data_IF_154132532557
#
_entry.id   IF_154132532557
#
_cell.length_a   1.000
_cell.length_b   1.000
_cell.length_c   1.000
_cell.angle_alpha   90.00
_cell.angle_beta   90.00
_cell.angle_gamma   90.00
#
_symmetry.space_group_name_H-M   'P 1'
#
loop_
_entity.id
_entity.type
_entity.pdbx_description
1 polymer ?
#
# COMPACT_ATOMS: atom_id res chain seq x y z
N UNK A 1 21.34 19.92 2.27
CA UNK A 1 20.59 20.27 2.48
C UNK A 1 19.67 20.98 1.57
N UNK A 2 19.43 22.77 2.16
CA UNK A 2 18.92 23.41 1.51
C UNK A 2 19.69 23.41 -0.03
N UNK A 3 20.26 23.23 -0.57
CA UNK A 3 20.84 23.44 -1.95
C UNK A 3 20.06 22.63 -3.16
N UNK A 4 19.77 21.65 -2.43
CA UNK A 4 18.80 20.49 -3.24
C UNK A 4 17.46 20.87 -3.39
N UNK A 5 16.92 21.41 -2.40
CA UNK A 5 15.69 22.14 -2.35
C UNK A 5 15.20 23.32 -3.07
N UNK A 6 16.24 23.90 -2.82
CA UNK A 6 16.15 25.65 -3.81
C UNK A 6 16.76 24.89 -5.22
N UNK A 7 16.88 23.52 -5.67
CA UNK A 7 17.50 23.23 -7.04
C UNK A 7 16.27 22.83 -7.68
N UNK A 8 15.19 22.19 -6.56
CA UNK A 8 14.20 20.84 -7.20
C UNK A 8 13.32 21.96 -7.49
N UNK A 9 12.71 23.14 -6.83
CA UNK A 9 12.00 24.37 -6.87
C UNK A 9 11.93 25.19 -8.06
N UNK A 10 13.58 25.77 -8.53
CA UNK A 10 13.95 26.06 -9.56
C UNK A 10 13.72 25.47 -10.36
N UNK A 11 13.71 24.05 -10.97
CA UNK A 11 13.96 23.11 -11.88
C UNK A 11 12.64 23.28 -12.27
N UNK A 12 11.56 22.70 -11.23
CA UNK A 12 10.09 22.54 -11.55
C UNK A 12 9.47 24.14 -12.08
N UNK A 13 10.06 25.07 -11.54
CA UNK A 13 9.24 26.71 -11.76
C UNK A 13 9.82 27.39 -12.87
N UNK A 14 11.19 25.99 -13.40
CA UNK A 14 11.84 26.91 -15.01
C UNK A 14 11.00 25.86 -15.92
N UNK A 15 10.73 24.75 -15.46
CA UNK A 15 10.08 23.34 -16.35
C UNK A 15 8.68 24.20 -17.15
N UNK A 16 7.97 24.73 -15.76
CA UNK A 16 6.53 25.51 -16.16
C UNK A 16 6.38 26.81 -16.91
N UNK A 17 7.75 27.57 -17.11
CA UNK A 17 7.98 28.57 -18.08
C UNK A 17 7.96 28.28 -19.72
N UNK A 18 8.77 27.03 -19.66
CA UNK A 18 9.24 26.71 -21.31
C UNK A 18 8.06 26.17 -22.27
N UNK A 19 6.13 25.62 -21.39
CA UNK A 19 5.20 25.02 -22.34
C UNK A 19 4.30 25.93 -22.82
N UNK A 20 5.31 26.43 -24.21
CA UNK A 20 4.07 27.54 -24.89
C UNK A 20 3.78 26.42 -26.23
N UNK A 21 2.81 25.78 -25.98
CA UNK A 21 2.18 25.21 -26.90
C UNK A 21 0.54 24.51 -27.14
N UNK A 22 0.44 23.89 -26.39
CA UNK A 22 -0.53 22.65 -25.43
C UNK A 22 -1.36 23.22 -24.38
N UNK A 23 -2.75 23.13 -24.76
CA UNK A 23 -3.54 23.54 -24.09
C UNK A 23 -3.26 22.93 -22.37
N UNK A 24 -2.95 23.64 -21.30
CA UNK A 24 -2.59 23.08 -20.35
C UNK A 24 -3.98 22.94 -19.24
N UNK A 25 -3.34 21.71 -18.47
CA UNK A 25 -4.67 21.29 -17.67
C UNK A 25 -4.96 22.42 -16.65
N UNK A 26 -4.56 23.33 -16.13
CA UNK A 26 -4.97 24.99 -15.93
C UNK A 26 -5.76 25.35 -16.60
N UNK A 27 -5.52 25.76 -18.16
CA UNK A 27 -6.11 26.46 -18.80
C UNK A 27 -7.50 25.95 -18.86
N UNK A 28 -8.01 24.23 -19.10
CA UNK A 28 -8.77 23.70 -19.00
C UNK A 28 -9.64 23.92 -18.18
N UNK A 29 -9.25 24.22 -16.87
CA UNK A 29 -10.08 24.27 -15.85
C UNK A 29 -11.18 25.53 -16.11
N UNK A 30 -12.59 24.52 -15.43
CA UNK A 30 -14.02 25.19 -15.81
C UNK A 30 -14.43 26.01 -14.62
N UNK A 31 -14.06 25.57 -13.52
CA UNK A 31 -14.14 26.55 -12.10
C UNK A 31 -13.68 25.38 -10.78
N UNK A 32 -13.71 26.28 -9.39
CA UNK A 32 -13.49 25.80 -8.50
C UNK A 32 -14.92 24.77 -8.16
N UNK A 33 -16.15 25.10 -8.12
CA UNK A 33 -17.23 24.14 -8.48
C UNK A 33 -17.71 23.93 -9.41
N UNK A 34 -17.43 24.21 -10.41
CA UNK A 34 -17.94 23.00 -11.89
C UNK A 34 -16.97 22.06 -12.21
N UNK A 35 -15.90 22.16 -11.49
CA UNK A 35 -14.95 20.89 -11.85
C UNK A 35 -15.32 20.02 -10.22
N UNK A 36 -15.98 20.48 -9.61
CA UNK A 36 -15.76 19.85 -8.00
C UNK A 36 -16.27 18.36 -8.14
N UNK A 37 -15.87 17.14 -7.67
CA UNK A 37 -15.97 16.32 -7.20
C UNK A 37 -16.26 15.91 -5.68
N UNK A 38 -17.39 14.90 -5.65
CA UNK A 38 -17.84 14.03 -4.23
C UNK A 38 -18.22 12.89 -4.46
N UNK A 39 -17.56 11.88 -3.18
CA UNK A 39 -18.08 10.83 -3.85
C UNK A 39 -17.66 9.82 -1.78
N UNK A 40 -18.81 9.14 -1.89
CA UNK A 40 -18.54 8.51 -0.25
C UNK A 40 -18.50 6.96 -0.99
N UNK A 41 -17.13 6.42 -0.29
CA UNK A 41 -17.65 4.60 -0.08
C UNK A 41 -18.43 4.33 1.25
N UNK A 42 -19.42 3.62 1.33
CA UNK A 42 -19.75 2.75 2.33
C UNK A 42 -18.76 1.49 1.93
N UNK A 43 -18.36 0.70 3.18
CA UNK A 43 -17.42 0.11 3.07
C UNK A 43 -17.79 -0.82 4.90
N UNK A 44 -18.72 -2.00 4.75
CA UNK A 44 -18.74 -3.08 5.66
C UNK A 44 -17.42 -3.78 5.77
N UNK A 45 -16.92 -4.55 6.68
CA UNK A 45 -15.64 -5.29 6.44
C UNK A 45 -15.90 -6.24 7.62
N UNK A 46 -15.59 -7.51 7.40
CA UNK A 46 -14.81 -8.48 8.07
C UNK A 46 -13.61 -9.06 8.17
N UNK A 47 -12.60 -9.37 9.45
CA UNK A 47 -11.47 -9.95 9.17
C UNK A 47 -11.52 -10.99 10.35
N UNK A 48 -11.08 -11.70 10.10
CA UNK A 48 -10.71 -13.42 11.10
C UNK A 48 -9.42 -14.16 10.72
N UNK A 49 -8.24 -13.95 11.56
CA UNK A 49 -7.21 -14.96 11.94
C UNK A 49 -7.47 -16.03 12.71
N UNK A 50 -7.45 -17.34 12.69
CA UNK A 50 -7.35 -18.14 13.57
C UNK A 50 -5.91 -18.55 12.90
N UNK A 51 -5.07 -18.46 14.23
CA UNK A 51 -3.60 -18.52 14.45
C UNK A 51 -3.12 -19.97 14.74
N UNK A 52 -2.14 -20.25 13.27
CA UNK A 52 -2.20 -21.52 14.26
C UNK A 52 -0.84 -22.11 14.66
N UNK A 53 0.24 -20.35 14.76
CA UNK A 53 1.69 -20.91 15.61
C UNK A 53 1.65 -21.23 17.01
N UNK A 54 0.52 -21.50 18.08
CA UNK A 54 0.41 -21.82 18.91
C UNK A 54 0.80 -20.48 20.12
N UNK A 55 1.13 -19.53 19.73
CA UNK A 55 1.84 -18.11 20.51
C UNK A 55 0.69 -17.03 20.35
N UNK A 56 0.59 -16.79 19.55
CA UNK A 56 -0.78 -15.44 19.59
C UNK A 56 -2.23 -15.73 19.07
N UNK A 57 -2.80 -15.49 19.74
CA UNK A 57 -4.30 -15.74 19.77
C UNK A 57 -4.95 -15.03 18.50
N UNK A 58 -6.44 -15.79 18.23
CA UNK A 58 -7.16 -15.53 17.21
C UNK A 58 -7.37 -14.24 17.51
N UNK A 59 -7.72 -13.76 16.04
CA UNK A 59 -8.05 -12.36 16.20
C UNK A 59 -9.62 -12.31 15.19
N UNK A 60 -10.27 -11.17 15.70
CA UNK A 60 -11.57 -11.06 14.73
C UNK A 60 -12.46 -9.49 14.84
N UNK A 61 -12.94 -9.16 13.47
CA UNK A 61 -13.09 -7.61 13.84
C UNK A 61 -14.09 -7.88 13.11
N UNK A 62 -15.68 -7.28 12.74
CA UNK A 62 -15.69 -6.52 12.19
C UNK A 62 -16.20 -5.14 11.92
N UNK A 63 -16.84 -4.50 11.09
CA UNK A 63 -16.91 -2.86 11.38
C UNK A 63 -17.36 -2.34 10.19
N UNK A 64 -18.26 -1.09 9.60
CA UNK A 64 -18.72 -0.44 8.80
C UNK A 64 -17.93 1.01 8.99
N UNK A 65 -18.09 1.64 7.75
CA UNK A 65 -17.51 3.01 7.60
C UNK A 65 -17.86 3.72 6.61
N UNK A 66 -18.11 4.80 6.27
CA UNK A 66 -17.98 6.09 5.11
C UNK A 66 -17.16 6.86 4.90
N UNK A 67 -16.52 6.64 4.14
CA UNK A 67 -15.25 6.96 3.65
C UNK A 67 -15.49 8.44 2.66
N UNK A 68 -15.71 9.69 3.25
CA UNK A 68 -15.99 10.63 2.13
C UNK A 68 -14.44 11.25 1.54
N UNK A 69 -14.59 11.62 -0.09
CA UNK A 69 -14.13 12.60 -0.32
C UNK A 69 -14.38 14.16 -1.17
N UNK A 70 -14.28 14.63 -0.96
CA UNK A 70 -14.45 15.92 -1.38
C UNK A 70 -13.59 16.65 -2.13
N UNK A 71 -13.75 17.31 -3.08
CA UNK A 71 -13.05 18.13 -3.89
C UNK A 71 -13.21 18.77 -4.66
N UNK A 72 -12.61 20.42 -4.66
CA UNK A 72 -13.05 20.86 -5.95
C UNK A 72 -12.63 21.12 -6.86
N UNK A 73 -12.89 21.66 -7.88
CA UNK A 73 -12.23 21.93 -9.14
C UNK A 73 -11.00 23.02 -8.59
N UNK A 74 -10.42 23.54 -9.79
CA UNK A 74 -9.64 24.86 -9.40
C UNK A 74 -10.04 25.95 -9.87
N UNK A 75 -9.61 27.23 -9.48
CA UNK A 75 -9.92 28.30 -10.08
C UNK A 75 -9.61 28.41 -11.22
N UNK A 76 -10.18 29.39 -11.77
CA UNK A 76 -9.44 29.99 -13.65
C UNK A 76 -8.87 30.77 -13.18
N UNK A 77 -7.39 30.84 -14.16
CA UNK A 77 -6.60 31.74 -14.34
C UNK A 77 -5.13 30.69 -14.09
N UNK A 78 -4.40 31.62 -14.75
CA UNK A 78 -2.61 31.53 -14.47
C UNK A 78 -2.58 30.78 -13.85
N UNK A 79 -2.51 30.62 -12.51
CA UNK A 79 -2.49 29.73 -10.95
C UNK A 79 -4.09 29.81 -10.68
N UNK A 80 -4.13 28.33 -10.40
CA UNK A 80 -5.70 27.76 -10.01
C UNK A 80 -5.30 26.89 -8.81
N UNK A 81 -6.65 27.67 -7.64
CA UNK A 81 -6.65 27.70 -6.28
C UNK A 81 -7.91 25.82 -6.07
N UNK A 82 -7.58 25.21 -5.19
CA UNK A 82 -8.41 24.36 -4.88
C UNK A 82 -8.43 23.62 -3.13
N UNK A 83 -9.56 23.21 -2.68
CA UNK A 83 -9.55 22.46 -1.36
C UNK A 83 -10.30 21.04 -1.21
N UNK A 84 -10.26 19.96 -0.69
CA UNK A 84 -10.79 19.16 -0.50
C UNK A 84 -11.06 19.02 1.20
N UNK A 85 -11.64 18.02 1.32
CA UNK A 85 -11.82 16.93 2.75
C UNK A 85 -11.44 15.30 2.18
N UNK A 86 -11.26 14.83 3.07
CA UNK A 86 -11.13 13.31 3.16
C UNK A 86 -11.21 12.50 4.44
N UNK A 87 -11.77 11.75 4.21
CA UNK A 87 -11.98 11.09 6.15
C UNK A 87 -12.94 10.05 5.94
N UNK A 88 -13.33 9.54 7.18
CA UNK A 88 -13.93 8.16 7.82
C UNK A 88 -14.72 7.85 8.65
N UNK A 89 -15.71 8.20 8.96
CA UNK A 89 -17.04 7.63 10.51
C UNK A 89 -16.94 6.55 10.31
N UNK A 90 -17.14 5.70 11.21
CA UNK A 90 -16.98 4.27 11.49
C UNK A 90 -17.33 3.62 12.74
N UNK A 91 -17.89 2.91 12.52
CA UNK A 91 -18.91 1.90 14.03
C UNK A 91 -18.24 0.65 14.19
N UNK A 92 -18.00 0.33 15.20
CA UNK A 92 -17.97 -1.59 15.21
C UNK A 92 -19.25 -2.39 15.45
N UNK A 93 -19.18 -3.37 14.39
CA UNK A 93 -20.57 -3.96 14.48
C UNK A 93 -19.98 -5.73 15.35
N UNK A 94 -20.89 -5.99 16.35
CA UNK A 94 -21.05 -7.13 17.41
C UNK A 94 -19.51 -6.77 18.44
N UNK A 95 -20.11 -8.13 18.56
CA UNK A 95 -18.61 -8.01 20.26
C UNK A 95 -17.63 -8.72 19.12
N UNK A 96 -16.55 -8.44 19.49
CA UNK A 96 -15.10 -8.29 18.47
C UNK A 96 -14.03 -9.52 19.36
N UNK A 97 -13.75 -10.49 19.27
CA UNK A 97 -12.82 -10.93 20.58
C UNK A 97 -11.21 -10.23 20.64
N UNK A 98 -10.98 -9.93 19.55
CA UNK A 98 -9.33 -9.36 19.55
C UNK A 98 -9.24 -8.75 18.52
N UNK A 99 -8.79 -7.46 18.38
CA UNK A 99 -8.68 -6.47 17.58
C UNK A 99 -7.32 -6.01 16.77
N UNK A 100 -6.87 -6.94 17.03
CA UNK A 100 -5.05 -6.43 16.92
C UNK A 100 -4.58 -6.98 15.00
N UNK A 101 -5.71 -6.92 14.52
CA UNK A 101 -5.84 -7.06 13.32
C UNK A 101 -5.99 -5.52 12.53
N UNK A 102 -5.25 -4.24 13.11
CA UNK A 102 -5.50 -2.99 12.62
C UNK A 102 -7.23 -2.93 11.60
N UNK A 103 -7.98 -3.38 12.35
CA UNK A 103 -9.26 -3.40 11.48
C UNK A 103 -10.04 -1.66 12.65
N UNK A 104 -9.89 -2.15 13.87
CA UNK A 104 -10.40 -1.25 14.71
C UNK A 104 -9.78 -0.74 15.75
N UNK A 105 -9.69 0.83 15.73
CA UNK A 105 -8.75 1.08 17.14
C UNK A 105 -8.77 0.52 18.28
N UNK A 106 -7.83 0.76 19.51
CA UNK A 106 -7.91 0.37 20.73
C UNK A 106 -7.83 1.56 21.49
N UNK A 107 -8.14 1.20 23.00
CA UNK A 107 -7.99 2.49 23.84
C UNK A 107 -6.14 1.78 24.27
N UNK A 108 -6.04 2.87 25.06
CA UNK A 108 -4.49 2.24 25.17
C UNK A 108 -4.03 1.96 26.72
N UNK A 109 -5.20 1.66 27.19
CA UNK A 109 -4.98 1.03 28.73
C UNK A 109 -5.28 -0.46 28.08
N UNK A 110 -4.35 -1.24 28.80
CA UNK A 110 -4.60 -2.74 29.00
C UNK A 110 -5.86 -3.39 30.40
N UNK A 111 -6.79 -4.27 29.48
CA UNK A 111 -7.22 -5.05 30.16
C UNK A 111 -6.90 -6.27 31.49
N UNK A 112 -7.36 -6.49 32.46
CA UNK A 112 -6.59 -7.42 33.51
C UNK A 112 -5.87 -8.97 32.74
N UNK A 113 -6.29 -8.90 31.67
CA UNK A 113 -6.43 -10.63 30.76
C UNK A 113 -5.24 -9.78 29.40
N UNK A 114 -4.56 -8.58 29.53
CA UNK A 114 -3.78 -8.15 28.70
C UNK A 114 -3.87 -7.73 27.00
N UNK A 115 -5.88 -7.52 27.05
CA UNK A 115 -6.59 -7.12 26.03
C UNK A 115 -6.51 -5.90 25.88
N UNK A 116 -7.14 -5.47 24.72
CA UNK A 116 -7.22 -3.96 24.54
C UNK A 116 -8.73 -3.45 23.89
N UNK A 117 -9.60 -2.44 24.79
CA UNK A 117 -11.04 -2.05 24.43
C UNK A 117 -11.04 -1.63 23.32
N UNK A 118 -11.99 -2.23 21.95
CA UNK A 118 -12.15 -1.44 21.19
C UNK A 118 -12.37 -0.69 20.81
N UNK A 119 -12.66 0.72 20.57
CA UNK A 119 -13.72 2.14 19.95
C UNK A 119 -15.03 1.08 19.56
N UNK A 120 -16.16 1.40 19.92
CA UNK A 120 -17.80 1.39 19.37
C UNK A 120 -17.42 2.26 17.84
N UNK A 121 -17.28 3.59 17.82
CA UNK A 121 -17.56 4.34 16.99
C UNK A 121 -16.15 5.26 16.55
N UNK A 122 -15.93 5.85 15.62
CA UNK A 122 -14.17 6.72 15.79
C UNK A 122 -14.62 7.37 14.52
N UNK A 123 -13.79 8.54 14.43
CA UNK A 123 -14.21 9.12 12.93
C UNK A 123 -12.58 9.73 12.74
N UNK A 124 -12.12 9.77 11.42
CA UNK A 124 -10.42 10.15 10.98
C UNK A 124 -10.41 11.40 9.72
N UNK A 125 -9.46 11.63 9.62
CA UNK A 125 -9.29 12.98 8.17
C UNK A 125 -9.13 13.71 8.33
N UNK A 126 -8.89 14.68 7.44
CA UNK A 126 -8.52 16.18 7.75
C UNK A 126 -8.97 16.95 6.44
N UNK A 127 -8.69 18.41 5.72
CA UNK A 127 -8.57 18.79 5.02
C UNK A 127 -7.11 19.26 4.01
N UNK A 128 -7.40 19.38 3.05
CA UNK A 128 -5.95 20.36 2.42
C UNK A 128 -6.50 21.26 0.93
N UNK A 129 -5.60 21.92 1.18
CA UNK A 129 -5.38 23.28 -0.52
C UNK A 129 -4.73 22.31 -1.51
N UNK A 130 -4.87 23.03 -2.83
CA UNK A 130 -4.03 23.00 -4.07
C UNK A 130 -4.05 23.68 -4.25
N UNK A 131 -2.56 24.03 -5.43
CA UNK A 131 -2.50 24.93 -6.51
C UNK A 131 -2.40 24.30 -7.59
N UNK A 132 -2.41 25.12 -8.55
CA UNK A 132 -1.46 24.31 -10.32
C UNK A 132 -1.51 25.76 -10.54
N UNK A 133 -0.47 25.03 -11.11
CA UNK A 133 -0.25 25.75 -12.66
C UNK A 133 0.53 25.31 -13.68
N UNK A 134 -0.05 25.62 -14.77
CA UNK A 134 0.31 24.64 -16.21
C UNK A 134 -0.12 23.04 -16.11
N UNK A 135 0.49 22.49 -15.94
CA UNK A 135 0.57 20.51 -15.77
C UNK A 135 0.98 20.26 -14.24
N UNK A 136 1.25 21.57 -13.52
CA UNK A 136 1.30 21.09 -12.49
C UNK A 136 1.03 21.21 -10.96
N UNK A 137 0.72 20.78 -10.23
CA UNK A 137 -0.09 20.18 -8.97
C UNK A 137 0.56 20.34 -7.64
N UNK A 138 0.38 21.14 -7.16
CA UNK A 138 0.94 21.32 -5.41
C UNK A 138 -0.18 21.00 -4.52
N UNK A 139 -0.24 20.50 -3.52
CA UNK A 139 -1.08 19.74 -3.08
C UNK A 139 -0.67 19.18 -1.18
N UNK A 140 -1.40 20.42 -0.25
CA UNK A 140 -0.84 20.41 1.73
C UNK A 140 -1.94 20.55 2.19
N UNK A 141 -1.78 19.31 3.22
CA UNK A 141 -3.02 18.52 3.44
C UNK A 141 -2.91 17.25 4.27
N UNK A 142 -4.35 16.81 4.71
CA UNK A 142 -4.35 15.08 4.66
C UNK A 142 -4.88 15.00 3.21
N UNK A 143 -3.89 13.60 3.23
CA UNK A 143 -3.90 12.47 1.44
C UNK A 143 -3.78 11.42 2.01
N UNK A 144 -4.04 10.53 1.10
CA UNK A 144 -3.62 9.45 0.77
C UNK A 144 -2.53 8.94 -0.02
N UNK A 145 -1.29 8.24 -0.20
CA UNK A 145 0.02 8.06 -0.78
C UNK A 145 0.13 6.82 -1.23
N UNK A 146 -0.25 7.31 -2.92
CA UNK A 146 0.21 5.78 -4.30
C UNK A 146 1.45 5.37 -3.93
N UNK A 147 2.58 6.15 -3.43
CA UNK A 147 3.94 6.33 -4.14
C UNK A 147 4.70 4.80 -3.13
N UNK A 148 5.23 4.17 -3.73
CA UNK A 148 5.65 2.69 -3.47
C UNK A 148 6.12 3.16 -2.14
N UNK A 149 7.43 4.03 -1.87
CA UNK A 149 8.14 3.96 -0.67
C UNK A 149 7.55 4.76 0.50
N UNK A 150 6.23 5.19 0.35
CA UNK A 150 5.59 5.77 1.15
C UNK A 150 4.25 6.13 1.20
N UNK A 151 3.75 4.42 0.58
CA UNK A 151 2.16 4.01 0.37
C UNK A 151 1.17 3.98 1.78
N UNK A 152 0.31 4.46 1.36
CA UNK A 152 -0.65 4.46 2.36
C UNK A 152 -1.25 3.10 2.71
N UNK A 153 -1.37 2.12 3.36
CA UNK A 153 -2.01 0.73 3.59
C UNK A 153 -3.90 1.40 3.49
N UNK A 154 -4.58 0.54 2.92
CA UNK A 154 -5.73 0.48 1.77
C UNK A 154 -6.52 -0.73 2.42
N UNK A 155 -5.06 -1.87 2.77
CA UNK A 155 -5.70 -3.46 2.93
C UNK A 155 -6.89 -3.28 4.41
N UNK A 156 -7.13 -2.24 4.40
CA UNK A 156 -7.63 -2.56 6.25
C UNK A 156 -9.07 -1.51 5.95
N UNK A 157 -10.14 -1.74 6.99
CA UNK A 157 -11.54 -0.67 6.72
C UNK A 157 -11.25 0.53 6.10
N UNK A 158 -10.04 1.81 6.74
CA UNK A 158 -10.10 2.36 6.28
C UNK A 158 -8.70 2.74 6.06
N UNK A 159 -8.56 4.02 4.81
CA UNK A 159 -7.06 4.45 4.91
C UNK A 159 -6.47 4.61 5.81
N UNK A 160 -5.17 4.48 5.34
CA UNK A 160 -3.64 5.47 6.19
C UNK A 160 -3.93 6.99 5.78
N UNK A 161 -3.64 7.75 6.21
CA UNK A 161 -3.50 9.20 6.16
C UNK A 161 -2.31 9.54 6.07
N UNK A 162 -1.62 10.47 5.22
CA UNK A 162 -0.34 11.10 5.68
C UNK A 162 -1.14 12.69 5.23
N UNK A 163 0.01 13.57 5.98
CA UNK A 163 -0.06 15.31 6.07
C UNK A 163 1.03 15.62 5.85
N UNK A 164 1.02 16.59 4.71
CA UNK A 164 2.41 17.14 4.61
C UNK A 164 1.98 18.09 2.93
N UNK A 165 3.02 18.78 2.42
CA UNK A 165 3.06 18.59 1.00
C UNK A 165 3.25 17.92 -0.29
N UNK A 166 2.64 17.35 -0.98
CA UNK A 166 2.70 16.50 -2.50
C UNK A 166 3.03 17.37 -3.41
N UNK A 167 4.09 17.06 -4.36
CA UNK A 167 4.12 18.18 -5.69
C UNK A 167 3.86 17.01 -6.93
N UNK A 168 3.16 17.26 -7.80
CA UNK A 168 2.89 16.34 -9.21
C UNK A 168 3.12 17.18 -10.40
N UNK A 169 4.20 16.75 -11.16
CA UNK A 169 4.54 17.46 -12.84
C UNK A 169 4.12 16.97 -13.90
N UNK A 170 3.53 17.05 -14.83
CA UNK A 170 3.43 16.37 -15.99
C UNK A 170 3.87 17.19 -17.35
N UNK A 171 4.18 18.32 -17.03
CA UNK A 171 4.98 18.93 -17.96
C UNK A 171 6.00 18.57 -18.84
N UNK A 172 6.32 17.87 -18.88
CA UNK A 172 6.89 16.81 -20.08
C UNK A 172 6.26 15.49 -20.48
N UNK A 173 5.72 15.80 -22.24
CA UNK A 173 5.20 14.46 -22.24
C UNK A 173 5.72 13.31 -21.91
N UNK A 174 5.28 12.04 -21.62
CA UNK A 174 4.91 11.28 -20.93
C UNK A 174 6.47 11.09 -19.73
N UNK A 175 6.58 12.25 -19.12
CA UNK A 175 7.15 11.99 -17.95
C UNK A 175 6.40 12.55 -16.63
N UNK A 176 6.18 12.55 -15.45
CA UNK A 176 5.61 12.62 -14.69
C UNK A 176 6.59 12.45 -13.60
N UNK A 177 6.79 13.62 -12.90
CA UNK A 177 7.84 13.95 -11.75
C UNK A 177 7.12 14.10 -10.39
N UNK A 178 7.37 13.47 -9.36
CA UNK A 178 6.60 13.71 -8.20
C UNK A 178 8.05 13.88 -6.88
N UNK A 179 7.77 14.79 -5.93
CA UNK A 179 8.30 15.04 -4.56
C UNK A 179 7.35 15.76 -3.67
N UNK A 180 8.59 15.60 -2.60
CA UNK A 180 7.45 16.30 -1.63
C UNK A 180 7.63 15.77 -0.21
N UNK A 181 7.01 16.22 1.17
CA UNK A 181 7.61 15.97 2.31
C UNK A 181 6.20 15.90 3.33
N UNK A 182 5.91 14.52 4.15
CA UNK A 182 4.99 14.51 4.84
C UNK A 182 5.62 14.62 6.12
N UNK A 183 4.66 14.87 7.29
CA UNK A 183 5.25 15.42 8.40
C UNK A 183 4.09 15.19 9.60
N UNK A 184 3.16 14.05 9.41
CA UNK A 184 2.52 13.07 9.64
C UNK A 184 1.93 12.09 9.03
N UNK A 185 1.57 11.23 10.01
CA UNK A 185 1.23 9.62 9.33
C UNK A 185 -0.24 9.31 10.64
N UNK A 186 -0.94 8.74 10.16
CA UNK A 186 -2.25 7.94 11.12
C UNK A 186 -2.61 6.55 10.24
N UNK A 187 -2.08 5.82 11.05
CA UNK A 187 -2.23 4.56 10.36
C UNK A 187 -3.70 4.56 10.44
N UNK A 188 -4.40 3.12 9.66
CA UNK A 188 -6.24 3.03 9.80
C UNK A 188 -7.05 2.37 10.89
N UNK A 189 -5.95 2.29 12.05
CA UNK A 189 -6.17 2.46 13.39
C UNK A 189 -6.38 3.03 14.40
N UNK A 190 -5.50 4.14 13.97
CA UNK A 190 -5.02 5.27 14.41
C UNK A 190 -6.48 6.50 14.87
N UNK A 191 -6.60 7.11 15.99
CA UNK A 191 -7.20 7.87 16.40
C UNK A 191 -7.13 9.14 15.78
N UNK A 192 -5.94 9.54 16.51
CA UNK A 192 -5.20 10.78 16.38
C UNK A 192 -4.41 10.92 15.00
N UNK A 193 -4.55 11.97 14.45
CA UNK A 193 -3.43 12.27 13.40
C UNK A 193 -2.11 12.86 13.58
N UNK A 194 -1.31 11.69 13.10
CA UNK A 194 -0.27 11.58 14.17
C UNK A 194 0.34 11.17 14.96
N UNK A 195 -0.54 9.78 15.35
CA UNK A 195 -0.43 9.03 16.61
C UNK A 195 1.46 8.15 16.40
N UNK A 196 1.84 8.10 15.35
CA UNK A 196 3.20 6.94 15.33
C UNK A 196 4.42 8.35 15.03
N UNK A 197 3.99 9.77 15.40
CA UNK A 197 5.07 10.82 15.48
C UNK A 197 6.08 10.83 14.22
N UNK A 198 5.56 10.90 13.29
CA UNK A 198 6.44 11.24 11.81
C UNK A 198 7.07 12.84 11.86
N UNK A 199 7.69 12.67 12.44
CA UNK A 199 8.68 14.09 11.70
C UNK A 199 9.22 14.51 10.86
N UNK A 200 9.41 13.60 9.78
CA UNK A 200 9.91 14.11 8.28
C UNK A 200 9.98 12.58 7.66
N UNK A 201 9.10 12.83 6.51
CA UNK A 201 9.35 12.03 4.90
C UNK A 201 9.72 12.58 4.23
N UNK A 202 10.68 13.29 3.57
CA UNK A 202 11.08 13.33 2.32
C UNK A 202 10.93 12.58 1.35
N UNK A 203 10.26 12.34 -0.14
CA UNK A 203 10.18 11.80 -0.95
C UNK A 203 10.39 12.71 -2.51
N UNK A 204 10.81 11.94 -3.07
CA UNK A 204 10.82 12.31 -4.79
C UNK A 204 10.50 10.88 -5.95
N UNK A 205 10.17 11.50 -6.49
CA UNK A 205 10.01 10.05 -8.08
C UNK A 205 9.72 10.41 -8.77
N UNK A 206 10.18 10.12 -10.32
CA UNK A 206 9.92 10.10 -12.09
C UNK A 206 9.24 8.73 -12.00
N UNK A 207 7.88 8.42 -13.16
CA UNK A 207 7.34 8.06 -13.50
C UNK A 207 7.53 8.08 -15.22
N UNK A 208 8.12 6.98 -15.83
CA UNK A 208 8.46 7.63 -17.62
C UNK A 208 7.85 6.59 -18.53
N UNK A 209 6.74 6.80 -19.68
CA UNK A 209 6.04 6.04 -20.28
C UNK A 209 7.03 5.89 -21.61
N UNK A 210 8.19 5.12 -22.24
CA UNK A 210 8.96 5.27 -23.58
C UNK A 210 8.14 5.13 -24.18
N UNK A 211 7.06 3.64 -24.37
CA UNK A 211 6.35 3.42 -25.84
C UNK A 211 5.28 3.08 -24.81
N UNK A 212 4.18 2.89 -25.57
CA UNK A 212 2.71 2.17 -25.50
C UNK A 212 3.00 0.37 -24.97
N UNK A 213 4.13 0.05 -24.82
CA UNK A 213 4.54 -1.58 -24.18
C UNK A 213 5.93 -1.09 -22.79
N UNK A 214 6.43 -0.35 -23.41
CA UNK A 214 7.52 -0.18 -21.75
C UNK A 214 7.37 0.80 -21.52
N UNK A 215 7.19 1.19 -19.75
CA UNK A 215 7.27 2.03 -18.84
C UNK A 215 8.24 1.72 -17.50
N UNK A 216 9.10 2.78 -17.09
CA UNK A 216 9.68 1.95 -16.02
C UNK A 216 9.15 3.70 -14.71
N UNK A 217 9.60 3.67 -13.72
CA UNK A 217 9.23 4.44 -12.35
C UNK A 217 10.52 3.86 -11.78
N UNK A 218 11.07 5.33 -10.77
CA UNK A 218 11.72 5.26 -10.26
C UNK A 218 11.49 6.40 -8.33
N UNK A 219 11.62 5.79 -7.43
CA UNK A 219 11.43 6.33 -6.35
C UNK A 219 12.09 6.45 -4.82
N UNK A 220 12.52 7.46 -4.17
CA UNK A 220 12.89 7.65 -2.84
C UNK A 220 12.31 8.08 -2.32
N UNK A 221 12.65 7.80 -0.85
CA UNK A 221 12.43 8.46 0.87
C UNK A 221 13.36 8.60 1.55
N UNK A 222 13.21 9.86 2.06
CA UNK A 222 14.34 9.83 3.29
C UNK A 222 13.48 10.35 4.37
N UNK A 223 13.76 9.15 5.44
CA UNK A 223 12.60 9.35 6.86
C UNK A 223 13.94 9.78 7.80
N UNK A 224 13.65 10.93 8.20
CA UNK A 224 14.72 11.24 9.17
C UNK A 224 14.80 10.68 10.56
N UNK A 225 15.61 9.93 10.76
CA UNK A 225 16.41 9.42 11.79
C UNK A 225 15.78 7.93 11.74
N UNK A 226 15.14 7.42 10.64
CA UNK A 226 15.20 6.00 10.59
C UNK A 226 15.89 5.51 9.32
N UNK A 227 15.50 6.05 7.97
CA UNK A 227 16.08 4.98 6.66
C UNK A 227 15.85 5.77 5.24
N UNK A 228 16.46 5.50 4.80
CA UNK A 228 16.61 6.06 3.23
C UNK A 228 16.05 4.19 2.27
N UNK A 229 14.89 4.54 1.34
CA UNK A 229 14.45 3.34 0.36
C UNK A 229 14.50 4.43 -0.42
N UNK A 230 14.80 2.99 -1.61
CA UNK A 230 14.56 3.64 -2.89
C UNK A 230 13.84 2.03 -3.58
N UNK A 231 12.86 2.40 -4.45
CA UNK A 231 11.51 1.54 -5.26
C UNK A 231 12.74 2.14 -6.89
N UNK A 232 12.76 0.83 -7.46
CA UNK A 232 12.40 1.29 -9.15
C UNK A 232 11.48 -0.39 -9.80
N UNK A 233 11.24 0.18 -10.58
CA UNK A 233 9.80 -0.61 -11.67
C UNK A 233 10.16 -0.49 -13.23
N UNK A 234 10.16 -1.57 -13.82
CA UNK A 234 10.31 -1.56 -15.29
C UNK A 234 9.03 -2.44 -15.88
N UNK A 235 8.30 -2.47 -16.67
CA UNK A 235 7.00 -3.23 -17.19
C UNK A 235 7.10 -3.19 -18.71
N UNK A 236 7.02 -4.37 -19.47
CA UNK A 236 6.91 -4.48 -20.71
C UNK A 236 5.59 -5.21 -20.82
N UNK A 237 5.13 -4.80 -21.86
CA UNK A 237 3.70 -5.57 -22.59
C UNK A 237 3.90 -5.67 -23.85
N UNK A 238 3.87 -7.11 -24.66
CA UNK A 238 3.57 -7.46 -25.65
C UNK A 238 3.13 -8.24 -26.29
N UNK A 239 2.45 -8.02 -27.43
CA UNK A 239 1.47 -9.45 -27.91
C UNK A 239 2.35 -10.57 -28.13
N UNK A 240 1.08 -11.37 -28.05
CA UNK A 240 1.98 -13.20 -28.46
C UNK A 240 1.00 -13.42 -29.27
N UNK A 241 0.87 -14.71 -30.10
CA UNK A 241 0.08 -15.63 -31.12
C UNK A 241 -1.14 -15.54 -30.45
N UNK A 242 -2.66 -15.51 -31.26
CA UNK A 242 -3.91 -16.05 -30.32
C UNK A 242 -4.50 -14.82 -29.77
N UNK A 243 -4.36 -13.90 -30.18
CA UNK A 243 -5.05 -12.65 -30.00
C UNK A 243 -4.60 -12.62 -27.95
N UNK A 244 -3.04 -12.98 -27.67
CA UNK A 244 -2.82 -12.62 -26.18
C UNK A 244 -1.93 -11.95 -26.25
N UNK A 245 -1.69 -11.98 -25.14
CA UNK A 245 -0.14 -10.89 -24.93
C UNK A 245 0.33 -10.93 -23.08
N UNK A 246 1.71 -10.92 -23.14
CA UNK A 246 2.36 -11.39 -22.09
C UNK A 246 2.69 -9.74 -21.37
N UNK A 247 3.00 -9.66 -19.80
CA UNK A 247 3.43 -8.53 -19.56
C UNK A 247 5.07 -9.50 -18.78
N UNK A 248 5.76 -8.42 -18.98
CA UNK A 248 6.93 -8.95 -17.90
C UNK A 248 7.44 -7.93 -16.59
N UNK A 249 6.96 -7.71 -15.49
CA UNK A 249 7.31 -7.01 -14.87
C UNK A 249 8.86 -7.23 -13.74
N UNK A 250 9.52 -6.29 -13.24
CA UNK A 250 10.78 -6.62 -12.62
C UNK A 250 10.34 -5.26 -11.90
N UNK A 251 10.44 -5.20 -10.00
CA UNK A 251 10.17 -4.55 -9.18
C UNK A 251 10.99 -4.88 -8.08
N UNK A 252 11.76 -3.95 -7.87
CA UNK A 252 13.26 -3.65 -6.58
C UNK A 252 12.94 -2.61 -5.34
N UNK A 253 12.95 -3.06 -4.13
CA UNK A 253 13.45 -2.18 -3.37
C UNK A 253 14.90 -2.17 -2.55
N UNK A 254 15.43 -0.99 -2.29
CA UNK A 254 16.73 -1.22 -1.17
C UNK A 254 16.39 0.05 -0.08
N UNK A 255 16.62 -0.77 0.89
CA UNK A 255 16.71 -0.05 2.36
C UNK A 255 17.79 0.23 2.94
N UNK A 256 17.98 0.83 3.74
CA UNK A 256 19.37 1.28 4.18
C UNK A 256 18.79 2.27 5.91
N UNK A 257 19.01 1.29 6.56
CA UNK A 257 18.52 1.94 7.96
C UNK A 257 19.39 2.80 8.80
N UNK A 258 19.11 3.97 9.15
CA UNK A 258 19.69 4.82 10.51
C UNK A 258 20.13 3.83 11.79
N UNK A 259 21.94 4.04 12.06
CA UNK A 259 21.98 3.63 13.58
C UNK A 259 21.17 3.96 14.24
N UNK A 260 20.54 2.68 14.99
CA UNK A 260 19.91 3.01 16.11
C UNK A 260 18.07 3.28 16.11
N UNK A 261 17.82 2.99 14.74
CA UNK A 261 16.39 3.18 14.72
C UNK A 261 16.02 1.88 14.96
N UNK A 262 14.69 2.23 15.64
CA UNK A 262 13.96 1.00 15.61
C UNK A 262 13.07 0.28 14.50
N UNK A 263 13.36 -0.79 14.17
CA UNK A 263 12.58 -1.87 13.32
C UNK A 263 12.30 -3.19 13.90
N UNK A 264 10.87 -3.16 13.27
CA UNK A 264 10.23 -4.54 13.58
C UNK A 264 11.17 -6.18 13.71
N UNK A 265 12.20 -5.85 12.44
CA UNK A 265 12.43 -7.11 12.34
C UNK A 265 14.58 -6.67 12.87
N UNK A 266 14.86 -8.19 13.16
CA UNK A 266 15.87 -8.64 13.95
C UNK A 266 16.48 -9.37 13.83
N UNK A 267 17.34 -9.77 12.72
CA UNK A 267 17.44 -11.18 12.00
C UNK A 267 19.53 -10.70 12.09
N UNK A 268 19.84 -9.71 12.62
CA UNK A 268 21.51 -9.43 12.62
C UNK A 268 21.96 -8.61 13.50
N UNK A 269 23.21 -9.51 14.48
CA UNK A 269 23.90 -8.40 15.53
C UNK A 269 24.10 -7.00 15.14
N UNK A 270 24.38 -6.52 14.34
CA UNK A 270 24.81 -5.29 13.78
C UNK A 270 23.47 -4.22 13.60
N UNK A 271 23.59 -3.57 14.65
CA UNK A 271 21.92 -2.50 14.35
C UNK A 271 22.47 -1.55 13.81
N UNK A 272 23.70 -1.24 14.11
CA UNK A 272 24.22 -0.29 13.17
C UNK A 272 24.28 0.14 11.83
N UNK A 273 24.08 -0.73 10.92
CA UNK A 273 24.73 -1.12 9.41
C UNK A 273 23.42 -2.01 8.57
N UNK A 274 22.41 -1.81 8.75
CA UNK A 274 21.03 -2.68 8.54
C UNK A 274 20.56 -2.35 7.17
N UNK A 275 20.85 -3.16 6.41
CA UNK A 275 20.64 -2.84 5.03
C UNK A 275 19.48 -4.04 4.10
N UNK A 276 18.55 -4.11 3.31
CA UNK A 276 17.62 -4.88 3.18
C UNK A 276 17.09 -4.38 0.90
N UNK A 277 17.33 -5.57 0.82
CA UNK A 277 17.49 -5.70 -0.88
C UNK A 277 16.05 -5.90 -1.38
N UNK A 278 14.61 -6.34 -1.27
CA UNK A 278 14.23 -7.27 -1.50
C UNK A 278 13.50 -6.58 -3.33
N UNK A 279 13.29 -7.52 -4.32
CA UNK A 279 13.36 -7.72 -5.74
C UNK A 279 12.34 -8.93 -5.79
N UNK A 280 11.92 -9.12 -7.17
CA UNK A 280 10.94 -9.86 -7.58
C UNK A 280 10.92 -9.17 -8.89
N UNK A 281 10.46 -10.47 -10.01
CA UNK A 281 9.96 -10.74 -11.74
C UNK A 281 9.10 -10.99 -11.62
N UNK A 282 8.20 -11.08 -12.39
CA UNK A 282 6.68 -11.37 -12.63
C UNK A 282 6.58 -11.84 -13.74
N UNK A 283 6.05 -12.82 -15.00
CA UNK A 283 5.53 -12.88 -16.38
C UNK A 283 3.99 -13.10 -16.21
N UNK A 284 2.84 -12.43 -17.18
CA UNK A 284 1.89 -12.30 -16.80
C UNK A 284 1.64 -13.03 -18.37
N UNK A 285 0.71 -14.21 -18.41
CA UNK A 285 -0.20 -13.81 -20.13
C UNK A 285 -1.27 -13.95 -19.62
N UNK A 286 -2.05 -13.12 -20.40
CA UNK A 286 -3.36 -12.74 -20.85
C UNK A 286 -3.79 -13.37 -21.63
N UNK A 287 -5.21 -14.12 -21.87
CA UNK A 287 -5.94 -14.66 -22.99
C UNK A 287 -7.38 -14.53 -22.62
N UNK A 288 -8.15 -13.53 -23.31
CA UNK A 288 -9.37 -13.93 -23.24
C UNK A 288 -10.28 -13.24 -21.16
N UNK A 289 -10.63 -14.55 -21.05
CA UNK A 289 -10.95 -14.38 -19.54
C UNK A 289 -10.05 -15.25 -18.39
N UNK A 290 -8.79 -15.42 -18.84
CA UNK A 290 -7.59 -16.31 -18.33
C UNK A 290 -6.71 -15.30 -18.11
N UNK A 291 -5.82 -15.11 -16.82
CA UNK A 291 -4.47 -14.26 -16.84
C UNK A 291 -3.75 -15.39 -15.64
N UNK A 292 -2.59 -15.89 -16.29
CA UNK A 292 -1.66 -16.46 -15.31
C UNK A 292 -0.71 -15.88 -15.11
N UNK A 293 0.04 -16.16 -13.99
CA UNK A 293 0.95 -15.07 -13.06
C UNK A 293 2.05 -16.48 -12.98
N UNK A 294 3.41 -16.10 -13.05
CA UNK A 294 4.54 -16.91 -12.73
C UNK A 294 5.42 -15.88 -11.66
N UNK A 295 6.26 -15.59 -11.34
CA UNK A 295 6.42 -15.09 -10.19
C UNK A 295 7.70 -15.80 -9.86
N UNK A 296 8.87 -15.00 -9.37
CA UNK A 296 10.03 -15.08 -8.55
C UNK A 296 10.49 -14.09 -7.97
N UNK A 297 10.47 -14.31 -6.68
CA UNK A 297 11.07 -13.07 -5.34
C UNK A 297 12.44 -13.41 -4.68
N UNK A 298 12.97 -12.43 -4.26
CA UNK A 298 13.98 -12.52 -3.08
C UNK A 298 14.25 -11.39 -2.51
N UNK A 299 14.92 -11.72 -1.34
CA UNK A 299 15.05 -10.34 0.15
C UNK A 299 16.41 -11.03 0.33
N UNK A 300 17.36 -10.25 0.03
CA UNK A 300 18.98 -9.89 0.58
C UNK A 300 19.23 -9.25 1.27
N UNK A 301 20.26 -9.72 2.00
CA UNK A 301 20.72 -8.28 2.96
C UNK A 301 20.96 -8.95 4.05
N UNK A 302 21.21 -7.82 5.15
CA UNK A 302 21.10 -8.58 6.72
C UNK A 302 19.78 -8.16 7.40
N UNK A 303 18.83 -8.30 6.94
CA UNK A 303 17.35 -8.00 7.70
C UNK A 303 16.12 -8.43 7.10
N UNK A 304 15.09 -8.61 7.31
CA UNK A 304 14.16 -8.56 6.09
C UNK A 304 13.46 -7.26 5.49
N UNK A 305 12.66 -7.31 5.01
CA UNK A 305 11.99 -6.24 4.54
C UNK A 305 10.66 -6.15 5.93
N UNK A 306 11.54 -4.22 6.20
CA UNK A 306 10.44 -4.09 7.29
C UNK A 306 9.63 -2.22 6.96
N UNK A 307 8.22 -2.45 7.07
CA UNK A 307 7.82 -1.32 7.17
C UNK A 307 8.01 -0.21 7.41
N UNK A 308 8.81 -0.06 8.29
CA UNK A 308 9.38 1.43 8.74
C UNK A 308 8.43 1.71 9.74
N UNK A 309 7.53 1.35 10.53
CA UNK A 309 6.90 1.38 11.44
C UNK A 309 5.75 2.81 11.49
N UNK A 310 6.60 3.92 10.86
CA UNK A 310 5.96 5.25 10.50
C UNK A 310 6.34 5.92 9.26
N UNK A 311 6.93 5.18 8.78
CA UNK A 311 7.16 6.11 7.21
C UNK A 311 6.71 5.47 5.85
N UNK A 312 6.19 4.48 5.84
CA UNK A 312 6.24 3.70 4.30
C UNK A 312 4.80 3.18 4.32
N UNK A 313 3.94 3.32 5.15
CA UNK A 313 2.56 2.99 5.09
C UNK A 313 2.43 1.06 5.85
N UNK A 314 2.22 1.20 6.87
CA UNK A 314 2.12 -0.08 7.27
C UNK A 314 1.75 -1.59 6.33
N UNK A 315 2.15 -2.35 6.29
CA UNK A 315 2.07 -3.57 5.20
C UNK A 315 1.67 -3.14 3.95
N UNK A 316 2.10 -2.14 3.23
CA UNK A 316 2.28 -1.51 2.36
C UNK A 316 3.55 -2.24 0.98
N UNK A 317 3.20 -2.82 0.63
CA UNK A 317 4.64 -2.93 -0.57
C UNK A 317 4.21 -3.70 -1.56
N UNK A 318 5.20 -3.54 -2.86
CA UNK A 318 4.50 -3.47 -4.46
C UNK A 318 5.38 -4.76 -4.55
N UNK A 319 5.27 -5.85 -4.49
CA UNK A 319 6.28 -6.99 -4.97
C UNK A 319 5.25 -8.22 -5.37
N UNK A 320 5.74 -9.01 -6.32
CA UNK A 320 4.29 -10.28 -6.79
C UNK A 320 4.03 -11.18 -5.97
N UNK A 321 4.62 -11.67 -5.09
CA UNK A 321 4.39 -12.86 -4.26
C UNK A 321 3.70 -12.03 -2.58
N UNK A 322 2.90 -11.06 -2.77
CA UNK A 322 2.07 -10.68 -1.98
C UNK A 322 0.42 -10.76 -1.19
N UNK A 323 0.10 -11.26 -0.90
CA UNK A 323 -1.04 -11.62 -0.76
C UNK A 323 -1.45 -11.86 1.26
N UNK A 324 -1.16 -12.63 1.68
CA UNK A 324 -1.38 -12.51 3.11
C UNK A 324 0.18 -12.29 4.12
N UNK A 325 0.86 -12.71 3.40
CA UNK A 325 2.15 -13.07 3.53
C UNK A 325 3.19 -12.28 2.88
N UNK A 326 3.68 -11.34 2.55
CA UNK A 326 4.31 -10.49 1.59
C UNK A 326 5.92 -11.34 1.24
N UNK A 327 5.97 -12.48 1.74
CA UNK A 327 7.29 -12.94 1.54
C UNK A 327 8.44 -12.38 1.56
N UNK A 328 8.43 -11.75 2.50
CA UNK A 328 9.51 -10.36 2.68
C UNK A 328 10.41 -10.97 4.34
N UNK A 329 10.44 -12.06 4.37
CA UNK A 329 11.39 -12.75 5.62
C UNK A 329 12.85 -11.93 4.89
N UNK A 330 13.83 -12.27 6.02
CA UNK A 330 15.66 -12.26 6.04
C UNK A 330 15.71 -13.19 4.73
N UNK A 331 16.88 -13.09 4.11
CA UNK A 331 17.11 -13.70 2.97
C UNK A 331 16.14 -15.01 2.26
N UNK A 332 14.67 -14.47 2.32
CA UNK A 332 13.72 -15.28 2.18
C UNK A 332 13.53 -15.41 0.19
N UNK A 333 13.85 -16.54 -0.07
CA UNK A 333 13.34 -16.52 -1.74
C UNK A 333 11.96 -17.39 -2.02
N UNK A 334 11.25 -16.64 -2.84
CA UNK A 334 9.91 -17.44 -3.15
C UNK A 334 9.89 -17.26 -4.48
N UNK A 335 8.68 -18.83 -4.72
CA UNK A 335 8.05 -18.74 -6.28
C UNK A 335 6.50 -18.88 -5.92
N UNK A 336 5.82 -18.05 -6.99
CA UNK A 336 4.09 -17.74 -6.81
C UNK A 336 3.80 -18.40 -8.39
N UNK A 337 2.56 -18.49 -7.93
CA UNK A 337 1.83 -18.80 -9.46
C UNK A 337 0.40 -18.62 -9.02
N UNK A 338 0.11 -17.90 -10.18
CA UNK A 338 -1.34 -17.00 -9.70
C UNK A 338 -2.43 -17.43 -10.97
N UNK A 339 -3.69 -17.87 -10.85
CA UNK A 339 -4.54 -17.52 -11.96
C UNK A 339 -5.43 -16.84 -11.71
N UNK A 340 -6.12 -16.05 -12.44
CA UNK A 340 -7.18 -15.13 -12.46
C UNK A 340 -8.21 -15.47 -13.65
N UNK A 341 -9.41 -15.73 -13.47
CA UNK A 341 -10.82 -16.00 -13.80
C UNK A 341 -11.82 -15.38 -13.90
N UNK A 342 -12.75 -14.66 -15.20
CA UNK A 342 -13.33 -13.73 -15.44
C UNK A 342 -14.32 -14.57 -15.85
N UNK A 343 -15.74 -14.18 -15.10
CA UNK A 343 -17.07 -15.45 -15.82
C UNK A 343 -17.75 -14.73 -16.60
N UNK A 344 -17.20 -13.58 -17.64
CA UNK A 344 -17.91 -12.84 -18.24
C UNK A 344 -18.69 -13.79 -19.66
N UNK A 345 -18.28 -14.84 -19.92
CA UNK A 345 -18.53 -16.03 -20.67
C UNK A 345 -19.35 -17.28 -20.11
N UNK A 346 -19.64 -17.20 -19.06
CA UNK A 346 -20.66 -17.88 -18.09
C UNK A 346 -21.74 -16.79 -18.04
N UNK A 347 -22.07 -15.65 -18.61
CA UNK A 347 -22.98 -15.02 -18.37
C UNK A 347 -22.84 -14.05 -16.74
N UNK A 348 -21.86 -14.35 -16.53
CA UNK A 348 -21.98 -13.37 -15.21
C UNK A 348 -20.90 -12.45 -15.13
N UNK A 349 -20.74 -11.33 -16.28
CA UNK A 349 -20.36 -10.23 -16.11
C UNK A 349 -20.04 -9.82 -14.83
N UNK A 350 -18.46 -9.13 -14.08
CA UNK A 350 -18.51 -8.64 -13.37
C UNK A 350 -18.04 -9.88 -12.19
N UNK A 351 -17.94 -11.21 -12.01
CA UNK A 351 -17.78 -11.94 -10.95
C UNK A 351 -16.57 -12.45 -11.47
N UNK A 352 -14.89 -12.41 -10.71
CA UNK A 352 -13.92 -12.56 -10.90
C UNK A 352 -13.33 -13.43 -9.69
N UNK A 353 -12.81 -14.81 -9.95
CA UNK A 353 -11.88 -15.69 -9.36
C UNK A 353 -10.77 -15.33 -9.33
N UNK A 354 -9.95 -15.20 -8.34
CA UNK A 354 -8.48 -15.30 -8.19
C UNK A 354 -7.49 -16.63 -7.10
N UNK A 355 -6.57 -17.47 -8.06
CA UNK A 355 -5.96 -18.48 -6.67
C UNK A 355 -4.85 -18.19 -6.84
N UNK A 356 -4.33 -18.40 -6.02
CA UNK A 356 -2.38 -18.13 -6.37
C UNK A 356 -2.19 -19.13 -4.86
N UNK A 357 -0.62 -19.89 -5.41
CA UNK A 357 0.23 -20.84 -4.37
C UNK A 357 1.60 -20.08 -4.38
N UNK A 358 1.77 -19.52 -3.41
CA UNK A 358 3.19 -19.11 -3.26
C UNK A 358 4.01 -20.09 -1.98
N UNK A 359 5.30 -20.34 -2.11
CA UNK A 359 5.88 -21.29 -1.44
C UNK A 359 7.63 -20.15 -1.17
N UNK A 360 8.18 -19.71 -0.15
CA UNK A 360 9.23 -19.08 0.55
C UNK A 360 9.87 -20.42 1.70
N UNK A 361 11.20 -20.06 0.98
CA UNK A 361 12.32 -20.86 1.49
C UNK A 361 13.62 -20.39 1.52
N UNK A 362 14.55 -20.70 2.22
CA UNK A 362 16.02 -19.91 2.97
C UNK A 362 15.84 -18.77 3.79
N UNK A 363 14.68 -18.76 4.76
CA UNK A 363 14.23 -17.97 5.48
C UNK A 363 15.00 -18.00 6.78
N UNK A 364 15.79 -16.58 6.94
CA UNK A 364 16.22 -16.42 8.47
C UNK A 364 15.29 -16.29 9.46
N UNK A 365 15.30 -16.55 10.75
CA UNK A 365 14.61 -16.18 11.84
C UNK A 365 15.51 -16.26 13.07
N UNK A 366 15.26 -15.30 13.74
CA UNK A 366 16.15 -15.24 15.35
C UNK A 366 15.57 -15.85 16.04
N UNK A 367 16.41 -16.61 16.95
CA UNK A 367 15.96 -17.61 18.03
C UNK A 367 15.17 -16.78 18.91
N UNK A 368 14.12 -17.22 19.55
CA UNK A 368 13.16 -16.50 20.65
C UNK A 368 14.00 -16.02 21.84
N UNK A 369 14.37 -17.36 22.27
CA UNK A 369 15.17 -16.69 23.66
C UNK A 369 16.74 -16.38 23.69
N UNK A 370 16.77 -16.29 22.63
CA UNK A 370 18.41 -15.53 21.84
C UNK A 370 18.69 -15.19 20.68
N UNK A 371 17.94 -13.65 20.71
CA UNK A 371 17.62 -13.32 19.59
C UNK A 371 19.15 -12.65 18.43
N UNK A 372 20.10 -13.41 18.98
CA UNK A 372 21.72 -13.44 18.63
C UNK A 372 21.94 -14.86 17.85
N UNK A 373 21.06 -15.53 17.71
CA UNK A 373 21.90 -17.06 16.90
C UNK A 373 19.89 -16.65 15.92
N UNK A 374 21.12 -16.96 15.00
CA UNK A 374 20.09 -16.77 13.61
C UNK A 374 19.85 -18.42 12.99
N UNK A 375 18.49 -18.58 12.87
CA UNK A 375 18.20 -20.14 12.33
C UNK A 375 17.71 -19.87 10.85
N UNK A 376 19.15 -20.34 10.21
CA UNK A 376 18.43 -20.50 8.22
C UNK A 376 17.83 -21.30 8.53
N UNK A 377 17.30 -21.40 7.24
CA UNK A 377 16.41 -22.73 5.90
C UNK A 377 14.96 -22.97 7.12
N UNK A 378 14.61 -21.41 7.00
CA UNK A 378 12.70 -21.54 7.84
C UNK A 378 12.25 -21.26 6.58
N UNK A 379 11.13 -21.76 6.37
CA UNK A 379 9.64 -22.04 5.08
C UNK A 379 8.52 -21.72 5.09
N UNK A 380 7.65 -20.89 4.45
CA UNK A 380 6.48 -20.40 4.53
C UNK A 380 5.50 -20.93 3.02
N UNK A 381 4.49 -21.33 3.08
CA UNK A 381 3.80 -21.64 1.87
C UNK A 381 1.67 -20.69 2.28
N UNK A 382 1.41 -20.43 1.02
CA UNK A 382 0.36 -19.61 1.10
C UNK A 382 -0.53 -20.39 -0.01
N UNK A 383 -2.13 -20.98 0.41
CA UNK A 383 -3.07 -21.06 -0.31
C UNK A 383 -3.62 -19.92 -0.38
N UNK A 384 -3.74 -18.96 -1.42
CA UNK A 384 -4.89 -17.54 -1.48
C UNK A 384 -6.01 -18.23 -2.36
N UNK A 385 -6.86 -17.72 -1.73
CA UNK A 385 -8.56 -17.57 -2.93
C UNK A 385 -9.28 -16.39 -2.74
N UNK A 386 -9.51 -15.96 -3.71
CA UNK A 386 -10.71 -14.72 -3.93
C UNK A 386 -11.72 -14.65 -5.10
N UNK A 387 -13.06 -14.50 -4.28
CA UNK A 387 -14.00 -14.04 -5.31
C UNK A 387 -14.27 -12.99 -5.13
N UNK A 388 -14.49 -12.25 -6.14
CA UNK A 388 -15.29 -10.64 -6.42
C UNK A 388 -16.02 -10.76 -6.79
N UNK A 389 -17.56 -9.91 -6.99
CA UNK A 389 -18.31 -9.25 -7.90
C UNK A 389 -18.59 -8.37 -8.07
N UNK A 390 -18.35 -7.39 -8.93
CA UNK A 390 -18.82 -5.83 -9.21
C UNK A 390 -20.39 -5.97 -9.68
N UNK A 391 -21.49 -5.38 -9.44
CA UNK A 391 -22.88 -4.96 -10.31
C UNK A 391 -21.97 -3.99 -11.07
N UNK A 392 -22.78 -4.61 -11.97
CA UNK A 392 -23.10 -3.99 -13.68
C UNK A 392 -23.85 -2.79 -14.01
N UNK A 393 -24.76 -2.64 -13.31
CA UNK A 393 -25.69 -1.87 -13.76
C UNK A 393 -26.43 -1.25 -12.87
N UNK A 394 -27.89 -0.28 -12.59
CA UNK A 394 -28.69 -0.04 -11.77
C UNK A 394 -28.40 0.61 -10.68
N UNK A 395 -29.64 0.85 -9.77
CA UNK A 395 -28.74 1.82 -8.47
C UNK A 395 -27.58 1.46 -7.76
N UNK A 396 -27.48 -0.12 -7.76
CA UNK A 396 -26.04 -0.19 -6.98
C UNK A 396 -25.04 -0.39 -8.21
N UNK A 397 -24.52 0.09 -8.93
CA UNK A 397 -23.89 -0.38 -9.77
C UNK A 397 -22.65 0.33 -9.36
N UNK A 398 -21.11 -0.72 -9.83
CA UNK A 398 -19.98 -0.50 -8.92
C UNK A 398 -19.96 -0.99 -7.42
N UNK A 399 -21.00 -1.69 -7.09
CA UNK A 399 -20.91 -2.02 -5.36
C UNK A 399 -20.16 -3.52 -5.98
N UNK A 400 -19.65 -3.43 -4.44
CA UNK A 400 -18.94 -5.34 -5.19
C UNK A 400 -18.55 -5.61 -3.58
N UNK A 401 -18.72 -7.44 -3.52
CA UNK A 401 -18.75 -7.77 -2.41
C UNK A 401 -17.38 -8.59 -2.94
N UNK A 402 -16.49 -8.83 -2.22
CA UNK A 402 -14.90 -9.53 -2.04
C UNK A 402 -15.37 -10.57 -0.81
N UNK A 403 -15.13 -11.85 -1.09
CA UNK A 403 -14.40 -12.62 0.08
C UNK A 403 -13.04 -13.08 -0.22
N UNK A 404 -11.74 -12.92 0.88
CA UNK A 404 -10.79 -13.72 0.75
C UNK A 404 -10.58 -14.86 1.50
N UNK A 405 -9.79 -15.36 1.17
CA UNK A 405 -9.43 -16.64 1.94
C UNK A 405 -8.02 -17.16 1.75
N UNK A 406 -6.88 -17.25 2.86
CA UNK A 406 -5.51 -17.16 2.68
C UNK A 406 -5.36 -18.72 4.01
N UNK A 407 -4.74 -19.21 3.04
CA UNK A 407 -3.99 -20.43 3.47
C UNK A 407 -2.49 -20.76 3.84
N UNK A 408 -2.32 -20.45 5.24
CA UNK A 408 -0.47 -19.59 5.26
C UNK A 408 -0.52 -21.07 6.54
N UNK A 409 0.88 -21.32 6.09
CA UNK A 409 1.77 -22.24 6.56
C UNK A 409 3.11 -22.12 6.94
N UNK A 410 4.01 -21.67 7.95
CA UNK A 410 5.10 -22.10 7.98
C UNK A 410 6.03 -23.02 8.76
N UNK A 411 7.06 -23.03 8.67
CA UNK A 411 7.78 -24.56 9.42
C UNK A 411 7.52 -23.92 10.91
N UNK A 412 8.01 -25.12 11.62
CA UNK A 412 7.97 -25.17 13.21
C UNK A 412 9.22 -24.29 13.59
N UNK A 413 10.44 -24.23 13.19
CA UNK A 413 11.35 -22.87 13.47
C UNK A 413 10.83 -21.78 13.09
N UNK A 414 10.44 -21.10 12.14
CA UNK A 414 9.35 -19.88 11.85
C UNK A 414 8.21 -19.89 13.33
N UNK A 415 7.26 -20.60 12.67
CA UNK A 415 6.35 -20.53 13.69
C UNK A 415 6.91 -19.94 15.63
N UNK A 416 8.21 -21.03 16.14
CA UNK A 416 8.30 -21.17 17.62
C UNK A 416 9.57 -20.00 17.15
N UNK A 417 9.87 -19.30 16.67
CA UNK A 417 10.94 -18.32 16.18
C UNK A 417 10.33 -16.90 16.40
N UNK A 418 8.70 -16.62 15.83
CA UNK A 418 8.33 -15.71 15.70
C UNK A 418 8.24 -14.96 16.86
N UNK A 419 9.10 -13.80 17.33
CA UNK A 419 9.33 -13.08 18.40
C UNK A 419 8.80 -11.56 17.43
N UNK A 420 7.29 -10.91 18.08
CA UNK A 420 7.10 -9.58 17.65
C UNK A 420 7.62 -8.92 16.42
N UNK A 421 8.29 -9.60 15.20
CA UNK A 421 8.54 -9.43 13.98
C UNK A 421 7.10 -8.86 13.20
N UNK A 422 7.42 -7.51 12.83
CA UNK A 422 6.52 -7.15 12.02
C UNK A 422 6.66 -8.21 10.08
N UNK A 423 7.90 -8.87 10.54
CA UNK A 423 8.05 -9.63 9.15
C UNK A 423 7.07 -11.33 8.82
N UNK A 424 6.37 -11.75 9.62
CA UNK A 424 5.32 -12.80 9.20
C UNK A 424 4.22 -12.56 10.40
N UNK A 425 3.56 -13.52 9.17
CA UNK A 425 2.24 -13.50 9.72
C UNK A 425 2.01 -14.97 10.79
N UNK A 426 3.14 -15.76 10.69
CA UNK A 426 2.86 -17.30 10.84
C UNK A 426 1.78 -18.32 10.31
N UNK A 427 1.61 -19.38 10.31
CA UNK A 427 0.90 -20.38 10.44
C UNK A 427 -0.42 -19.54 10.76
N UNK A 428 -1.63 -19.30 9.67
CA UNK A 428 -2.70 -18.61 9.92
C UNK A 428 -3.71 -18.70 9.03
N UNK A 429 -4.66 -19.25 9.40
CA UNK A 429 -6.15 -19.29 7.99
C UNK A 429 -6.84 -17.99 8.20
N UNK A 430 -6.90 -17.20 7.58
CA UNK A 430 -7.49 -15.59 7.41
C UNK A 430 -8.81 -15.43 6.27
N UNK A 431 -9.49 -15.34 6.92
CA UNK A 431 -10.80 -14.55 5.93
C UNK A 431 -10.82 -13.38 6.40
N UNK A 432 -11.45 -12.55 4.76
CA UNK A 432 -11.74 -11.01 4.69
C UNK A 432 -12.71 -11.32 4.04
N UNK A 433 -14.10 -10.21 3.71
CA UNK A 433 -14.87 -10.14 3.73
C UNK A 433 -15.09 -8.64 3.40
N UNK A 434 -15.53 -8.06 2.35
CA UNK A 434 -15.45 -6.48 1.88
C UNK A 434 -16.75 -6.16 0.97
N UNK A 435 -17.91 -5.83 1.60
CA UNK A 435 -18.74 -5.13 0.93
C UNK A 435 -18.81 -3.21 0.75
N UNK A 436 -18.51 -2.97 -0.69
CA UNK A 436 -18.15 -1.83 -0.86
C UNK A 436 -19.16 -1.57 -2.21
N UNK A 437 -19.82 -0.40 -1.67
CA UNK A 437 -20.96 0.58 -2.06
C UNK A 437 -20.53 2.03 -2.11
N UNK A 438 -19.55 2.80 -3.35
CA UNK A 438 -19.44 3.56 -4.19
C UNK A 438 -20.69 4.40 -4.11
N UNK A 439 -20.64 5.40 -3.91
CA UNK A 439 -21.86 6.73 -3.99
C UNK A 439 -20.98 7.96 -4.45
N UNK A 440 -21.15 8.64 -5.70
CA UNK A 440 -21.05 9.98 -6.60
C UNK A 440 -22.01 10.43 -5.68
N UNK A 441 -21.60 12.12 -5.27
CA UNK A 441 -22.18 13.15 -4.76
C UNK A 441 -22.74 13.81 -5.96
N UNK A 442 -21.73 14.70 -7.04
CA UNK A 442 -21.56 15.14 -7.86
C UNK A 442 -20.40 15.17 -8.82
#
# INVERSE_FOLDING_TARGET
MLKAQQLTLAVLVNAALISTAFASEQSESKGFVEDANGSVLFRTGFLHRDKKDGLTNDTSSAAQTAIVNLDSGFTKGVIGFGAGIIGDASFKLGKNGHTGNQMIPTHSQDNADGTKDAYDHWARGGAYVKARVSNTTAKYGTQVSEIPVIASNTARLTPEYYTGLYIESNEIKDLTLIGGKFTKNQWSNDISSDQQNLDSAIFWGAKYKFNDQVNASYYGVDVKDKLERHYANANYNFAVPNDANVTLDAVAYNTQWEAGAATGSHTTDNLADRENTIWGVSATYNKDVHNVMLAYQDNAGNTGYDYAYNADGLQSIYVPNSYLSDFNGNDEKSVGLQYNYNFKNHGLPGLNWTSAFVYGWDIDVAERDNQTEIIDQAEEHEFFNQVKYTVQSGAFKDASLRLRYSYLRSSSSYNNQKVNNSEGIGSTNEWRIWLDIPVKLF
#
